data_IF_349340419927
#
_entry.id   IF_349340419927
#
_cell.length_a   1.000
_cell.length_b   1.000
_cell.length_c   1.000
_cell.angle_alpha   90.00
_cell.angle_beta   90.00
_cell.angle_gamma   90.00
#
_symmetry.space_group_name_H-M   'P 1'
#
loop_
_entity.id
_entity.type
_entity.pdbx_description
1 polymer ?
#
# COMPACT_ATOMS: atom_id res chain seq x y z
N UNK A 1 -1.37 -5.26 -44.21
CA UNK A 1 -2.98 -5.55 -42.52
C UNK A 1 -1.99 -5.77 -41.54
N UNK A 2 -2.34 -5.09 -40.45
CA UNK A 2 -1.25 -4.97 -39.50
C UNK A 2 -2.29 -6.89 -38.32
N UNK A 3 -0.80 -7.14 -37.76
CA UNK A 3 -1.64 -8.11 -36.82
C UNK A 3 -1.66 -7.51 -35.34
N UNK A 4 -3.52 -7.78 -35.11
CA UNK A 4 -3.51 -7.37 -34.06
C UNK A 4 -2.62 -7.81 -32.37
N UNK A 5 -2.71 -6.98 -31.75
CA UNK A 5 -1.66 -7.26 -30.68
C UNK A 5 -2.16 -7.83 -29.55
N UNK A 6 -1.71 -9.06 -29.05
CA UNK A 6 -2.07 -9.50 -27.97
C UNK A 6 -2.32 -8.61 -26.17
N UNK A 7 -3.42 -8.85 -25.71
CA UNK A 7 -3.44 -8.11 -24.35
C UNK A 7 -2.73 -9.00 -23.19
N UNK A 8 -2.30 -9.98 -23.43
CA UNK A 8 -1.81 -11.21 -22.47
C UNK A 8 -0.07 -10.14 -22.37
N UNK A 9 0.54 -9.49 -23.65
CA UNK A 9 1.78 -9.26 -23.50
C UNK A 9 1.89 -8.17 -23.25
N UNK A 10 1.08 -7.27 -22.37
CA UNK A 10 1.59 -6.12 -21.68
C UNK A 10 2.82 -6.26 -20.69
N UNK A 11 3.66 -5.06 -20.62
CA UNK A 11 4.55 -5.09 -19.75
C UNK A 11 4.61 -3.37 -19.06
N UNK A 12 4.71 -3.58 -17.91
CA UNK A 12 4.76 -2.02 -17.22
C UNK A 12 6.43 -1.93 -16.48
N UNK A 13 6.79 -0.88 -17.21
CA UNK A 13 7.97 -0.28 -16.58
C UNK A 13 7.54 1.10 -15.26
N UNK A 14 8.05 1.14 -14.15
CA UNK A 14 7.85 2.62 -13.45
C UNK A 14 9.39 2.62 -12.76
N UNK A 15 9.09 3.87 -12.89
CA UNK A 15 10.86 4.79 -12.34
C UNK A 15 9.85 6.18 -12.02
N UNK A 16 11.27 6.36 -10.62
CA UNK A 16 11.21 7.81 -10.17
C UNK A 16 11.76 8.71 -11.15
N UNK A 17 10.53 9.88 -10.97
CA UNK A 17 11.42 10.97 -12.01
C UNK A 17 12.66 11.80 -10.88
N UNK A 18 13.79 11.94 -12.06
CA UNK A 18 14.28 12.92 -11.50
C UNK A 18 14.14 14.47 -11.68
N UNK A 19 13.21 15.14 -12.53
CA UNK A 19 12.46 15.89 -12.27
C UNK A 19 11.16 16.10 -12.54
N UNK A 20 10.54 16.10 -12.07
CA UNK A 20 9.27 16.13 -11.74
C UNK A 20 8.22 16.66 -12.96
N UNK A 21 7.27 15.86 -13.59
CA UNK A 21 6.57 15.71 -15.05
C UNK A 21 7.74 15.42 -16.10
N UNK A 22 8.60 14.99 -16.08
CA UNK A 22 9.81 15.08 -17.27
C UNK A 22 9.97 13.22 -17.02
N UNK A 23 9.72 12.63 -18.52
CA UNK A 23 9.79 11.32 -18.87
C UNK A 23 10.96 10.85 -18.25
N UNK A 24 11.34 9.55 -17.32
CA UNK A 24 12.43 9.06 -16.54
C UNK A 24 13.03 7.71 -18.15
N UNK A 25 13.09 7.38 -18.87
CA UNK A 25 13.37 6.13 -19.65
C UNK A 25 13.67 5.50 -19.24
N UNK A 26 13.11 3.82 -18.94
CA UNK A 26 13.30 3.08 -18.54
C UNK A 26 14.60 1.94 -18.85
N UNK A 27 15.41 1.21 -18.08
CA UNK A 27 16.71 1.41 -18.27
C UNK A 27 17.22 -0.23 -18.81
N UNK A 28 16.27 -1.12 -18.10
CA UNK A 28 16.51 -2.69 -17.95
C UNK A 28 15.55 -3.06 -16.71
N UNK A 29 15.49 -4.64 -16.73
CA UNK A 29 14.62 -5.82 -15.98
C UNK A 29 13.73 -4.77 -14.63
N UNK A 30 14.86 -4.93 -14.55
CA UNK A 30 14.51 -3.96 -12.99
C UNK A 30 13.56 -2.83 -13.06
N UNK A 31 13.40 -2.02 -14.08
CA UNK A 31 12.52 -1.01 -14.02
C UNK A 31 11.18 -1.50 -14.41
N UNK A 32 10.78 -2.68 -14.54
CA UNK A 32 9.81 -3.42 -15.09
C UNK A 32 8.99 -4.28 -13.89
N UNK A 33 7.80 -4.60 -13.14
CA UNK A 33 7.13 -4.59 -12.52
C UNK A 33 5.70 -5.57 -13.31
N UNK A 34 5.85 -6.69 -12.38
CA UNK A 34 4.41 -7.32 -12.39
C UNK A 34 3.39 -6.56 -11.71
N UNK A 35 2.78 -7.52 -12.76
CA UNK A 35 1.08 -6.53 -12.69
C UNK A 35 0.12 -7.58 -13.12
N UNK A 36 -0.85 -7.38 -12.75
CA UNK A 36 -2.07 -8.65 -12.74
C UNK A 36 -2.37 -8.07 -14.45
N UNK A 37 -2.82 -9.46 -15.01
CA UNK A 37 -3.22 -9.51 -16.43
C UNK A 37 -4.02 -8.46 -17.30
N UNK A 38 -4.89 -7.77 -16.35
CA UNK A 38 -6.13 -7.28 -16.71
C UNK A 38 -5.86 -5.44 -16.69
N UNK A 39 -4.61 -5.33 -16.09
CA UNK A 39 -4.21 -4.49 -15.32
C UNK A 39 -3.73 -2.71 -15.43
N UNK A 40 -2.72 -2.71 -16.00
CA UNK A 40 -2.41 -1.11 -16.29
C UNK A 40 -2.97 -0.64 -17.28
N UNK A 41 -3.85 0.49 -16.81
CA UNK A 41 -4.77 1.60 -17.96
C UNK A 41 -4.39 2.52 -17.77
N UNK A 42 -3.77 3.50 -18.92
CA UNK A 42 -3.70 4.72 -18.82
C UNK A 42 -4.79 5.61 -20.10
N UNK A 43 -5.43 6.43 -19.61
CA UNK A 43 -6.03 7.20 -19.95
C UNK A 43 -5.71 9.10 -20.22
N UNK A 44 -5.80 9.10 -21.51
CA UNK A 44 -6.00 10.74 -21.32
C UNK A 44 -7.02 11.45 -21.52
N UNK A 45 -7.65 12.09 -20.91
CA UNK A 45 -8.70 13.18 -21.25
C UNK A 45 -8.35 14.42 -21.54
N UNK A 46 -9.05 15.32 -22.00
CA UNK A 46 -8.82 16.63 -22.42
C UNK A 46 -10.24 17.22 -22.68
N UNK A 47 -10.34 18.68 -21.68
CA UNK A 47 -10.85 19.69 -21.60
C UNK A 47 -11.22 19.94 -23.50
N UNK A 48 -12.82 19.74 -23.20
CA UNK A 48 -12.89 20.64 -24.79
C UNK A 48 -13.61 22.28 -24.68
N UNK A 49 -13.16 23.01 -25.11
CA UNK A 49 -13.60 24.73 -24.78
C UNK A 49 -14.31 25.06 -25.87
N UNK A 50 -15.92 24.73 -25.88
CA UNK A 50 -16.70 25.07 -27.27
C UNK A 50 -16.78 26.35 -27.05
N UNK A 51 -16.68 27.04 -28.18
CA UNK A 51 -16.72 28.33 -28.84
C UNK A 51 -18.21 28.58 -29.38
N UNK A 52 -18.91 29.25 -28.61
CA UNK A 52 -20.23 30.04 -28.99
C UNK A 52 -20.35 31.08 -29.73
N UNK A 53 -20.50 31.12 -31.05
CA UNK A 53 -20.35 32.34 -31.81
C UNK A 53 -21.45 32.12 -32.94
N UNK A 54 -21.62 33.77 -33.09
CA UNK A 54 -23.23 34.01 -33.53
C UNK A 54 -22.33 33.81 -34.90
N UNK A 55 -22.87 32.90 -35.64
CA UNK A 55 -23.01 33.04 -37.12
C UNK A 55 -24.13 32.75 -37.62
N UNK A 56 -24.29 33.19 -39.21
CA UNK A 56 -25.29 32.59 -39.79
C UNK A 56 -25.87 31.23 -40.35
N UNK A 57 -25.19 30.41 -39.82
CA UNK A 57 -25.93 28.89 -39.24
C UNK A 57 -26.15 28.12 -38.65
N UNK A 58 -26.67 27.16 -38.12
CA UNK A 58 -26.88 27.00 -37.09
C UNK A 58 -26.03 25.76 -36.27
N UNK A 59 -24.60 25.77 -37.23
CA UNK A 59 -23.81 24.53 -36.92
C UNK A 59 -22.76 25.15 -36.14
N UNK A 60 -22.19 24.11 -35.26
CA UNK A 60 -21.59 24.28 -33.94
C UNK A 60 -20.14 24.33 -34.81
N UNK A 61 -19.22 25.70 -34.05
CA UNK A 61 -17.95 25.94 -34.04
C UNK A 61 -17.01 24.63 -33.61
N UNK A 62 -16.01 24.84 -34.28
CA UNK A 62 -14.78 23.59 -33.66
C UNK A 62 -14.35 24.30 -32.55
N UNK A 63 -14.33 23.57 -31.35
CA UNK A 63 -14.10 23.69 -30.25
C UNK A 63 -12.29 23.69 -29.93
N UNK A 64 -11.71 23.75 -29.15
CA UNK A 64 -10.32 23.77 -28.59
C UNK A 64 -10.22 22.90 -27.71
N UNK A 65 -9.03 22.39 -27.55
CA UNK A 65 -8.24 21.58 -26.71
C UNK A 65 -7.65 22.45 -25.13
N UNK A 66 -8.34 21.77 -24.16
CA UNK A 66 -8.21 22.99 -22.82
C UNK A 66 -6.88 21.48 -22.96
N UNK A 67 -6.86 21.77 -21.05
CA UNK A 67 -6.30 20.82 -20.09
C UNK A 67 -6.41 19.70 -20.25
N UNK A 68 -5.20 19.39 -20.32
CA UNK A 68 -5.17 17.26 -20.35
C UNK A 68 -5.05 16.98 -19.10
N UNK A 69 -5.50 15.35 -18.74
CA UNK A 69 -5.34 14.69 -17.91
C UNK A 69 -5.20 13.72 -17.83
N UNK A 70 -4.16 13.03 -17.26
CA UNK A 70 -3.49 11.79 -17.26
C UNK A 70 -4.28 10.56 -16.28
N UNK A 71 -5.00 10.07 -16.50
CA UNK A 71 -5.49 9.15 -15.12
C UNK A 71 -4.95 7.29 -15.48
N UNK A 72 -4.34 6.84 -14.50
CA UNK A 72 -4.11 5.34 -14.56
C UNK A 72 -4.95 4.45 -13.54
N UNK A 73 -4.83 3.25 -13.77
CA UNK A 73 -4.93 2.55 -12.60
C UNK A 73 -4.20 0.86 -12.56
N UNK A 74 -3.26 0.48 -11.59
CA UNK A 74 -2.61 -0.30 -11.64
C UNK A 74 -2.59 -1.39 -10.46
N UNK A 75 -3.50 -2.25 -11.15
CA UNK A 75 -4.06 -3.44 -9.90
C UNK A 75 -2.56 -4.43 -10.03
N UNK A 76 -1.87 -4.97 -8.49
CA UNK A 76 -0.80 -5.54 -8.18
C UNK A 76 -1.47 -6.65 -7.23
N UNK A 77 -0.72 -7.71 -7.26
CA UNK A 77 -0.45 -8.76 -6.12
C UNK A 77 -0.08 -7.67 -4.71
N UNK A 78 -0.86 -8.32 -3.42
CA UNK A 78 -0.18 -7.75 -2.29
C UNK A 78 0.92 -8.65 -1.82
N UNK A 79 2.32 -8.30 -1.99
CA UNK A 79 3.17 -9.42 -1.43
C UNK A 79 4.59 -8.58 -0.89
N UNK A 80 4.72 -9.42 -0.13
CA UNK A 80 6.61 -9.33 0.17
C UNK A 80 7.25 -9.50 -1.14
N UNK A 81 9.18 -9.09 -0.75
CA UNK A 81 9.78 -9.52 -1.47
C UNK A 81 10.22 -10.97 -1.11
N UNK A 82 10.60 -11.32 -2.06
CA UNK A 82 11.14 -13.21 -2.04
C UNK A 82 12.95 -13.23 -0.74
N UNK A 83 13.23 -11.66 -0.70
CA UNK A 83 14.10 -11.53 0.40
C UNK A 83 14.08 -10.64 1.19
N UNK A 84 13.70 -11.40 2.71
CA UNK A 84 13.46 -11.10 3.86
C UNK A 84 13.86 -9.87 3.88
N UNK A 85 13.23 -8.77 4.75
CA UNK A 85 13.41 -7.28 4.67
C UNK A 85 13.72 -6.25 3.97
N UNK A 86 13.68 -7.26 2.91
CA UNK A 86 14.00 -5.70 1.39
C UNK A 86 12.37 -5.52 0.84
N UNK A 87 12.57 -4.14 0.37
CA UNK A 87 11.25 -3.71 -0.19
C UNK A 87 10.73 -4.49 -1.24
N UNK A 88 9.28 -4.87 -1.09
CA UNK A 88 8.37 -5.66 -2.01
C UNK A 88 8.81 -4.65 -3.57
N UNK A 89 9.20 -5.59 -4.39
CA UNK A 89 9.46 -4.81 -5.35
C UNK A 89 8.50 -4.32 -6.47
N UNK A 90 7.75 -4.70 -6.60
CA UNK A 90 6.46 -4.23 -7.34
C UNK A 90 5.68 -3.33 -6.59
N UNK A 91 5.82 -3.10 -5.47
CA UNK A 91 4.80 -2.47 -4.67
C UNK A 91 5.63 -1.24 -4.12
N UNK A 92 6.88 -1.04 -4.51
CA UNK A 92 7.68 -0.28 -3.70
C UNK A 92 7.22 0.89 -3.93
N UNK A 93 7.53 1.31 -5.49
CA UNK A 93 7.60 2.69 -6.17
C UNK A 93 6.31 2.98 -6.22
N UNK A 94 5.30 2.34 -6.23
CA UNK A 94 3.70 2.83 -5.82
C UNK A 94 3.38 2.81 -4.72
N UNK A 95 4.52 2.62 -3.29
CA UNK A 95 3.89 2.52 -2.24
C UNK A 95 4.86 4.22 -1.54
N UNK A 96 5.75 4.36 -2.22
CA UNK A 96 6.64 5.28 -1.92
C UNK A 96 6.07 7.07 -2.89
N UNK A 97 5.34 6.81 -3.75
CA UNK A 97 4.50 7.67 -4.70
C UNK A 97 3.16 8.09 -3.54
N UNK A 98 2.47 7.03 -2.81
CA UNK A 98 1.48 7.29 -2.18
C UNK A 98 1.70 8.08 -0.66
N UNK A 99 2.87 7.49 -0.60
CA UNK A 99 3.07 7.70 1.16
C UNK A 99 4.29 8.51 1.51
N UNK A 100 5.00 8.04 0.69
CA UNK A 100 6.08 8.96 0.98
C UNK A 100 7.04 8.65 1.89
N UNK A 101 7.33 7.90 2.98
CA UNK A 101 7.93 7.50 4.05
C UNK A 101 8.57 5.79 3.70
N UNK A 102 9.67 5.74 3.61
CA UNK A 102 9.56 4.51 3.87
C UNK A 102 11.33 3.89 4.63
N UNK A 103 11.01 2.95 5.50
CA UNK A 103 12.04 2.60 6.35
C UNK A 103 12.63 1.37 6.10
N UNK A 104 13.50 0.99 5.58
CA UNK A 104 14.10 -0.08 5.21
C UNK A 104 15.53 -0.32 6.17
N UNK A 105 15.64 -1.68 6.74
CA UNK A 105 16.27 -2.68 7.45
C UNK A 105 16.78 -3.80 7.53
N UNK A 106 17.22 -4.24 6.98
CA UNK A 106 17.64 -5.90 7.00
C UNK A 106 18.49 -6.67 7.64
N UNK A 107 18.85 -5.80 8.90
CA UNK A 107 19.47 -6.62 10.19
C UNK A 107 18.38 -6.76 11.30
N UNK A 108 18.76 -8.29 11.11
CA UNK A 108 18.29 -8.79 12.61
C UNK A 108 18.80 -8.00 13.84
N UNK A 109 17.97 -7.85 14.93
CA UNK A 109 18.36 -7.09 16.34
C UNK A 109 18.61 -8.45 16.96
N UNK A 110 19.55 -8.66 18.60
CA UNK A 110 19.23 -9.62 19.16
C UNK A 110 18.86 -9.41 20.67
N UNK A 111 17.88 -9.87 21.25
CA UNK A 111 17.44 -9.23 22.54
C UNK A 111 18.51 -9.86 23.46
N UNK A 112 18.63 -8.76 24.74
CA UNK A 112 19.17 -9.06 26.13
C UNK A 112 17.96 -9.21 27.10
N UNK A 113 18.90 -9.35 28.37
CA UNK A 113 18.21 -9.72 29.38
C UNK A 113 16.80 -8.95 30.21
N UNK A 114 15.91 -9.25 30.53
CA UNK A 114 15.07 -8.41 30.99
C UNK A 114 13.82 -8.20 30.56
N UNK A 115 13.32 -9.16 29.46
CA UNK A 115 12.38 -9.40 28.42
C UNK A 115 10.71 -9.26 28.83
N UNK A 116 9.92 -8.54 28.73
CA UNK A 116 8.49 -8.92 29.22
C UNK A 116 7.72 -9.71 27.79
N UNK A 117 6.44 -9.87 28.02
CA UNK A 117 5.90 -9.81 26.79
C UNK A 117 5.28 -8.58 25.95
N UNK A 118 5.72 -7.62 27.02
CA UNK A 118 5.23 -6.18 25.88
C UNK A 118 6.50 -5.66 25.86
N UNK A 119 7.76 -5.63 26.33
CA UNK A 119 8.84 -4.82 26.20
C UNK A 119 10.01 -5.97 25.89
N UNK A 120 10.75 -5.50 24.91
CA UNK A 120 12.27 -6.26 24.74
C UNK A 120 13.51 -4.79 24.80
N UNK A 121 14.77 -5.75 25.25
CA UNK A 121 15.76 -4.76 25.57
C UNK A 121 16.54 -5.51 24.15
N UNK A 122 17.54 -4.67 24.28
CA UNK A 122 18.10 -4.65 23.46
C UNK A 122 20.21 -4.16 23.99
N UNK A 123 21.06 -4.14 23.54
CA UNK A 123 22.30 -3.78 23.85
C UNK A 123 22.17 -1.96 22.81
N UNK A 124 21.64 -2.10 21.71
CA UNK A 124 21.47 -0.94 20.73
C UNK A 124 20.40 -1.37 19.86
N UNK A 125 19.77 -0.53 18.97
CA UNK A 125 18.89 -1.00 17.81
C UNK A 125 18.06 0.15 17.10
N UNK A 126 17.98 -0.28 16.04
CA UNK A 126 17.33 0.96 14.79
C UNK A 126 15.90 1.12 14.76
N UNK A 127 15.35 0.07 15.58
CA UNK A 127 13.94 -0.32 15.23
C UNK A 127 13.38 1.31 15.55
N UNK A 128 12.27 1.33 14.87
CA UNK A 128 11.57 3.29 15.01
C UNK A 128 9.70 2.39 15.22
N UNK A 129 9.17 3.66 15.96
CA UNK A 129 7.80 3.32 16.46
C UNK A 129 7.06 3.56 14.96
N UNK A 130 6.56 2.27 15.21
CA UNK A 130 5.23 1.98 13.83
C UNK A 130 6.17 1.11 13.19
N UNK A 131 7.47 0.66 13.28
CA UNK A 131 7.87 -1.16 12.75
C UNK A 131 7.13 -1.80 13.44
N UNK A 132 7.05 -2.78 11.94
CA UNK A 132 6.17 -4.45 12.40
C UNK A 132 7.26 -5.16 12.61
N UNK A 133 7.91 -5.93 14.07
CA UNK A 133 8.57 -6.63 13.82
C UNK A 133 8.40 -7.86 14.47
N UNK A 134 9.26 -8.78 13.76
CA UNK A 134 8.95 -10.14 13.67
C UNK A 134 10.08 -10.91 15.31
N UNK A 135 9.35 -11.51 15.97
CA UNK A 135 10.09 -12.10 17.43
C UNK A 135 9.91 -13.60 17.28
N UNK A 136 11.38 -14.27 16.82
CA UNK A 136 11.39 -15.35 16.41
C UNK A 136 12.38 -16.26 17.78
N UNK A 137 11.12 -17.11 18.30
CA UNK A 137 10.95 -17.52 19.37
C UNK A 137 11.79 -19.70 18.78
N UNK A 138 12.37 -20.32 19.38
CA UNK A 138 12.59 -21.47 18.94
C UNK A 138 11.58 -22.51 18.59
N UNK A 139 10.93 -22.73 17.52
CA UNK A 139 9.81 -23.25 17.74
C UNK A 139 8.30 -22.66 17.16
N UNK A 140 8.50 -20.90 17.14
CA UNK A 140 7.20 -20.04 17.03
C UNK A 140 8.11 -18.37 16.62
N UNK A 141 6.82 -17.68 16.21
CA UNK A 141 7.40 -16.43 15.79
C UNK A 141 5.96 -16.18 15.98
N UNK A 142 6.24 -14.43 16.52
CA UNK A 142 5.01 -13.85 16.36
C UNK A 142 5.55 -12.11 16.13
N UNK A 143 4.38 -11.70 15.13
CA UNK A 143 4.90 -10.16 14.81
C UNK A 143 3.73 -9.30 15.74
N UNK A 144 4.20 -8.01 15.85
CA UNK A 144 4.15 -7.05 16.79
C UNK A 144 4.05 -5.58 16.05
N UNK A 145 3.95 -4.54 16.12
CA UNK A 145 4.11 -3.08 15.84
C UNK A 145 4.68 -2.72 16.80
N UNK A 146 5.30 -1.70 16.91
CA UNK A 146 6.05 -1.12 17.77
C UNK A 146 5.91 0.65 18.40
N UNK A 147 5.26 0.26 19.69
CA UNK A 147 4.39 1.75 20.05
C UNK A 147 5.23 2.62 20.45
N UNK A 148 6.51 2.38 21.57
CA UNK A 148 7.26 3.13 21.94
C UNK A 148 8.68 2.89 22.05
N UNK A 149 9.75 3.65 21.94
CA UNK A 149 11.12 3.17 21.75
C UNK A 149 11.77 3.63 22.99
N UNK A 150 13.07 3.56 23.17
CA UNK A 150 14.46 4.11 23.76
C UNK A 150 15.21 3.86 23.25
N UNK A 151 16.68 4.16 23.22
CA UNK A 151 18.03 3.40 22.85
C UNK A 151 18.04 1.96 22.78
N UNK A 152 17.96 1.68 24.08
CA UNK A 152 17.91 0.14 24.58
C UNK A 152 16.85 -1.06 24.33
N UNK A 153 15.55 -0.38 24.39
CA UNK A 153 14.11 -0.88 24.23
C UNK A 153 13.01 -0.42 23.58
N UNK A 154 12.74 -1.16 22.78
CA UNK A 154 11.35 -1.47 22.45
C UNK A 154 9.50 -1.96 23.04
N UNK A 155 8.40 -1.39 22.88
CA UNK A 155 7.35 -1.37 23.75
C UNK A 155 6.99 -1.67 22.44
N UNK A 156 5.57 -2.95 22.68
CA UNK A 156 4.41 -3.47 22.15
C UNK A 156 3.02 -2.82 22.62
N UNK A 157 2.11 -2.49 21.92
CA UNK A 157 0.74 -2.07 22.22
C UNK A 157 0.06 -2.90 23.11
N UNK A 158 0.03 -4.38 22.96
CA UNK A 158 -0.08 -5.24 23.26
C UNK A 158 0.97 -6.48 23.48
N UNK A 159 0.69 -7.27 24.05
CA UNK A 159 1.34 -8.90 24.47
C UNK A 159 1.65 -9.99 23.58
N UNK A 160 2.74 -9.89 23.75
CA UNK A 160 3.51 -11.14 22.91
C UNK A 160 2.58 -12.36 23.26
N UNK A 161 1.48 -13.44 22.32
CA UNK A 161 0.81 -14.51 23.16
C UNK A 161 1.80 -15.53 23.78
N UNK A 162 2.74 -15.70 23.40
CA UNK A 162 3.68 -16.78 23.76
C UNK A 162 4.59 -16.76 25.16
N UNK A 163 3.68 -14.69 25.61
CA UNK A 163 4.64 -14.49 26.98
C UNK A 163 6.27 -13.85 26.37
N UNK A 164 6.64 -13.54 27.51
CA UNK A 164 7.82 -12.58 27.57
C UNK A 164 9.12 -14.28 26.81
N UNK A 165 9.36 -13.32 25.85
CA UNK A 165 10.75 -14.44 25.22
C UNK A 165 12.34 -14.80 25.56
N UNK A 166 13.06 -15.42 25.68
CA UNK A 166 13.63 -15.76 25.69
C UNK A 166 15.14 -14.53 25.73
N UNK A 167 16.12 -14.78 26.39
CA UNK A 167 17.25 -13.97 26.52
C UNK A 167 17.93 -13.84 24.83
N UNK A 168 18.54 -13.22 23.88
CA UNK A 168 19.10 -13.75 22.61
C UNK A 168 18.31 -14.00 21.54
N UNK A 169 16.90 -13.91 21.76
CA UNK A 169 16.08 -14.18 20.64
C UNK A 169 16.15 -13.08 19.73
N UNK A 170 15.95 -13.89 18.31
CA UNK A 170 16.36 -12.70 17.41
C UNK A 170 14.90 -12.11 16.89
N UNK A 171 14.76 -10.75 16.88
CA UNK A 171 13.81 -9.62 16.40
C UNK A 171 14.41 -9.17 14.74
N UNK A 172 13.21 -9.32 13.86
CA UNK A 172 13.73 -8.93 12.45
C UNK A 172 12.41 -7.69 12.70
N UNK A 173 13.27 -6.85 11.63
CA UNK A 173 12.17 -5.89 10.69
C UNK A 173 11.31 -6.01 9.49
N UNK A 174 10.04 -5.40 9.73
CA UNK A 174 9.70 -5.17 7.94
C UNK A 174 10.35 -4.29 7.36
N UNK A 175 10.29 -4.33 6.08
CA UNK A 175 10.29 -2.71 5.21
C UNK A 175 9.13 -1.70 5.75
N UNK A 176 9.27 -0.59 5.86
CA UNK A 176 7.83 -0.20 7.05
C UNK A 176 7.81 1.08 6.07
N UNK A 177 6.58 1.42 5.36
CA UNK A 177 6.07 2.73 4.69
C UNK A 177 4.89 3.23 5.53
N UNK A 178 5.25 4.74 5.66
CA UNK A 178 4.62 5.60 6.14
C UNK A 178 4.04 6.87 5.67
N UNK A 179 3.37 7.43 6.20
CA UNK A 179 2.94 8.98 5.25
C UNK A 179 4.17 10.03 5.72
N UNK A 180 4.58 10.64 4.55
CA UNK A 180 5.63 11.95 4.65
C UNK A 180 5.84 12.41 3.18
N UNK A 181 4.53 13.05 3.33
CA UNK A 181 4.43 14.22 2.23
C UNK A 181 5.53 14.93 1.51
N UNK A 182 6.67 15.16 2.31
CA UNK A 182 7.69 15.69 1.67
C UNK A 182 8.64 14.71 0.87
N UNK A 183 8.41 13.81 0.93
CA UNK A 183 9.31 12.25 0.52
C UNK A 183 8.79 11.54 -0.62
N UNK A 184 7.00 12.03 -1.03
CA UNK A 184 7.05 11.20 -1.79
C UNK A 184 7.23 11.76 -3.14
N UNK A 185 7.30 10.77 -4.30
CA UNK A 185 8.11 10.49 -5.21
C UNK A 185 7.06 11.08 -6.63
N UNK A 186 7.28 10.97 -7.35
CA UNK A 186 6.55 11.26 -8.78
C UNK A 186 7.07 10.08 -9.51
N UNK A 187 6.57 9.53 -10.37
CA UNK A 187 6.89 8.29 -11.20
C UNK A 187 6.57 8.69 -12.92
N UNK A 188 7.55 8.00 -13.49
CA UNK A 188 7.37 7.75 -15.04
C UNK A 188 7.03 6.54 -15.22
N UNK A 189 6.18 6.33 -15.94
CA UNK A 189 5.34 4.49 -16.33
C UNK A 189 5.72 4.27 -18.07
N UNK A 190 6.56 3.24 -18.27
CA UNK A 190 5.95 3.27 -19.57
C UNK A 190 5.11 1.81 -19.34
N UNK A 191 3.80 1.69 -20.72
CA UNK A 191 3.00 0.43 -20.80
C UNK A 191 3.24 0.07 -22.31
N UNK A 192 3.93 -0.99 -22.38
CA UNK A 192 3.79 -1.76 -23.47
C UNK A 192 3.27 -2.39 -23.77
N UNK A 193 2.26 -2.36 -24.83
CA UNK A 193 1.02 -3.48 -25.49
C UNK A 193 1.53 -4.28 -26.13
N UNK A 194 1.90 -5.58 -26.32
CA UNK A 194 2.52 -5.88 -26.64
C UNK A 194 3.99 -5.52 -27.31
N UNK A 195 4.65 -5.72 -28.18
CA UNK A 195 6.16 -5.52 -28.56
C UNK A 195 5.81 -3.86 -30.14
N UNK A 196 4.69 -3.66 -29.75
CA UNK A 196 4.32 -2.74 -31.25
C UNK A 196 4.17 -1.69 -30.42
N UNK A 197 3.46 -1.43 -29.31
CA UNK A 197 3.11 0.14 -29.15
C UNK A 197 3.50 0.66 -27.69
N UNK A 198 4.24 1.35 -27.29
CA UNK A 198 4.74 2.02 -25.94
C UNK A 198 3.67 3.35 -25.97
N UNK A 199 3.22 3.19 -24.83
CA UNK A 199 2.81 4.58 -23.88
C UNK A 199 3.83 5.29 -22.77
N UNK A 200 4.63 6.33 -23.17
CA UNK A 200 5.15 7.08 -22.19
C UNK A 200 4.28 7.92 -21.31
N UNK A 201 4.18 8.15 -19.70
CA UNK A 201 3.75 8.49 -18.90
C UNK A 201 4.78 9.60 -17.96
N UNK A 202 4.44 10.74 -17.65
CA UNK A 202 5.59 11.53 -17.13
C UNK A 202 4.25 12.37 -16.06
N UNK A 203 5.14 12.44 -14.86
CA UNK A 203 4.44 13.16 -13.72
C UNK A 203 3.44 12.57 -12.90
N UNK A 204 3.43 11.27 -12.72
CA UNK A 204 2.91 10.28 -12.40
C UNK A 204 2.69 10.22 -10.48
N UNK A 205 1.74 10.66 -10.09
CA UNK A 205 1.44 10.28 -8.77
C UNK A 205 0.56 9.65 -8.35
N UNK A 206 0.66 8.85 -7.13
CA UNK A 206 -0.31 7.52 -6.56
C UNK A 206 -1.42 8.35 -5.88
N UNK A 207 -2.53 8.48 -5.64
CA UNK A 207 -3.56 9.03 -5.65
C UNK A 207 -4.83 7.95 -4.40
N UNK A 208 -4.46 6.97 -4.65
CA UNK A 208 -5.25 5.58 -3.85
C UNK A 208 -4.77 4.50 -4.36
N UNK A 209 -4.68 3.86 -2.68
CA UNK A 209 -4.36 2.47 -2.74
C UNK A 209 -5.74 1.93 -1.82
N UNK A 210 -6.43 0.95 -2.94
CA UNK A 210 -7.23 -0.43 -2.49
C UNK A 210 -6.90 -1.16 -2.26
N UNK A 211 -6.98 -2.00 -1.07
CA UNK A 211 -6.71 -3.54 -1.03
C UNK A 211 -7.97 -4.20 -0.55
N UNK A 212 -7.74 -4.88 -2.13
CA UNK A 212 -9.07 -6.20 -2.25
C UNK A 212 -8.78 -7.65 -2.13
N UNK A 213 -9.84 -8.23 -1.61
CA UNK A 213 -9.48 -9.77 -1.79
C UNK A 213 -8.56 -10.55 -0.60
N UNK A 214 -8.50 -9.63 0.62
CA UNK A 214 -8.27 -9.81 1.89
C UNK A 214 -9.44 -10.51 2.66
N UNK A 215 -9.84 -11.48 1.68
CA UNK A 215 -11.12 -12.44 2.45
C UNK A 215 -10.33 -13.89 2.95
N UNK A 216 -11.07 -14.60 3.72
CA UNK A 216 -10.59 -16.09 3.90
C UNK A 216 -10.38 -16.58 2.80
N UNK A 217 -9.07 -17.54 2.81
CA UNK A 217 -8.90 -18.08 1.42
C UNK A 217 -8.44 -17.73 0.01
N UNK A 218 -8.28 -16.66 0.09
CA UNK A 218 -8.09 -15.65 -1.24
C UNK A 218 -6.50 -15.30 -0.87
N UNK A 219 -6.18 -14.28 -2.09
CA UNK A 219 -4.92 -13.92 -1.79
C UNK A 219 -4.99 -11.94 -2.16
N UNK A 220 -4.44 -11.47 -1.12
CA UNK A 220 -4.93 -10.02 -1.09
C UNK A 220 -3.87 -9.45 -2.52
N UNK A 221 -5.15 -8.48 -3.34
CA UNK A 221 -4.73 -7.71 -4.31
C UNK A 221 -4.53 -6.28 -3.77
N UNK A 222 -4.03 -5.57 -4.41
CA UNK A 222 -3.60 -3.80 -4.30
C UNK A 222 -4.10 -3.20 -5.45
N UNK A 223 -5.25 -2.38 -5.55
CA UNK A 223 -5.04 -1.43 -6.84
C UNK A 223 -4.81 0.04 -6.45
N UNK A 224 -3.91 0.33 -7.08
CA UNK A 224 -3.39 1.46 -7.26
C UNK A 224 -3.93 2.59 -8.39
N UNK A 225 -4.73 3.74 -7.95
CA UNK A 225 -5.30 4.84 -9.07
C UNK A 225 -4.12 6.09 -8.87
N UNK A 226 -3.69 6.38 -10.23
CA UNK A 226 -2.96 7.58 -10.36
C UNK A 226 -3.43 8.66 -11.24
N UNK A 227 -2.88 9.73 -10.79
CA UNK A 227 -2.58 10.97 -12.18
C UNK A 227 -1.27 11.36 -12.41
N UNK A 228 -1.13 11.76 -13.78
CA UNK A 228 -0.30 12.02 -14.92
C UNK A 228 -0.55 13.36 -15.21
N UNK A 229 0.46 13.88 -15.33
CA UNK A 229 0.70 15.38 -16.09
C UNK A 229 0.99 15.15 -18.11
N UNK A 230 1.80 14.30 -18.49
CA UNK A 230 1.80 13.93 -19.59
C UNK A 230 1.60 12.65 -19.80
N UNK A 231 0.87 12.36 -21.51
CA UNK A 231 1.04 10.57 -21.86
C UNK A 231 1.47 11.02 -23.69
N UNK A 232 2.54 10.27 -23.78
CA UNK A 232 3.16 10.01 -25.52
C UNK A 232 2.83 8.54 -25.51
N UNK A 233 2.44 8.44 -27.22
CA UNK A 233 2.58 7.39 -27.62
C UNK A 233 3.53 7.02 -28.90
N UNK A 234 4.33 6.00 -28.69
CA UNK A 234 4.90 5.51 -30.24
C UNK A 234 4.59 4.22 -30.28
N UNK A 235 5.50 3.78 -31.81
CA UNK A 235 5.26 2.77 -32.43
C UNK A 235 6.85 1.50 -31.94
N UNK A 236 7.54 2.33 -30.91
CA UNK A 236 8.75 1.76 -30.39
C UNK A 236 8.46 0.74 -28.80
N UNK A 237 8.32 -0.21 -29.08
CA UNK A 237 8.22 -0.76 -28.14
C UNK A 237 9.75 -1.15 -27.18
N UNK A 238 9.72 -1.70 -25.82
CA UNK A 238 10.55 -2.10 -24.87
C UNK A 238 10.43 -3.76 -24.92
N UNK A 239 11.59 -4.61 -25.07
CA UNK A 239 11.39 -6.02 -25.00
C UNK A 239 11.98 -6.11 -24.02
N UNK A 240 12.17 -5.07 -22.83
CA UNK A 240 12.66 -6.25 -21.35
C UNK A 240 11.61 -6.76 -20.60
N UNK A 241 11.46 -7.93 -20.46
CA UNK A 241 10.76 -8.39 -19.12
C UNK A 241 10.92 -7.86 -17.93
N UNK A 242 9.99 -8.01 -16.68
CA UNK A 242 9.93 -7.64 -15.66
C UNK A 242 10.96 -8.49 -14.93
N UNK A 243 11.86 -8.36 -13.90
CA UNK A 243 12.13 -9.32 -12.83
C UNK A 243 11.33 -9.88 -12.30
N UNK A 244 11.80 -11.22 -12.43
CA UNK A 244 10.49 -12.71 -11.70
C UNK A 244 10.79 -12.11 -10.10
N UNK A 245 9.36 -11.94 -9.63
CA UNK A 245 9.41 -11.91 -8.28
C UNK A 245 9.03 -13.62 -7.79
N UNK A 246 9.91 -13.69 -7.15
CA UNK A 246 9.59 -15.49 -6.86
C UNK A 246 8.90 -15.83 -5.36
N UNK A 247 8.35 -14.56 -4.65
CA UNK A 247 7.25 -14.36 -3.77
C UNK A 247 5.90 -14.66 -4.29
N UNK A 248 5.37 -15.32 -3.54
CA UNK A 248 4.10 -15.48 -3.44
C UNK A 248 3.10 -14.99 -2.47
N UNK A 249 1.84 -14.31 -3.18
CA UNK A 249 1.22 -13.79 -2.13
C UNK A 249 0.81 -14.41 -0.86
N UNK A 250 0.54 -13.79 0.34
CA UNK A 250 0.06 -14.47 1.72
C UNK A 250 -1.58 -15.57 0.90
N UNK A 251 -1.38 -16.33 1.36
CA UNK A 251 -3.15 -16.74 1.45
C UNK A 251 -3.72 -16.20 2.66
N UNK A 252 -4.87 -15.42 2.64
CA UNK A 252 -5.81 -15.55 4.38
C UNK A 252 -6.21 -16.76 4.68
N UNK A 253 -5.45 -17.85 4.98
CA UNK A 253 -6.02 -18.56 5.78
C UNK A 253 -5.17 -18.82 7.35
N UNK A 254 -3.47 -17.95 7.17
CA UNK A 254 -2.66 -17.54 8.06
C UNK A 254 -2.64 -15.56 8.37
N UNK A 255 -4.04 -15.10 8.44
CA UNK A 255 -3.90 -13.95 9.27
C UNK A 255 -4.71 -14.10 10.31
N UNK A 256 -4.03 -13.00 11.00
CA UNK A 256 -4.45 -12.69 12.33
C UNK A 256 -4.66 -10.63 12.31
N UNK A 257 -5.94 -10.55 13.60
CA UNK A 257 -6.45 -8.87 13.04
C UNK A 257 -6.36 -8.99 15.37
N UNK A 258 -6.04 -7.58 15.50
CA UNK A 258 -6.04 -6.92 16.79
C UNK A 258 -7.01 -5.77 16.80
N UNK A 259 -8.23 -5.34 17.37
CA UNK A 259 -8.74 -4.49 17.74
C UNK A 259 -8.57 -4.18 19.11
N UNK A 260 -7.99 -2.82 19.47
CA UNK A 260 -7.16 -2.54 20.78
C UNK A 260 -6.82 -3.67 21.29
N UNK A 261 -5.82 -4.46 20.85
CA UNK A 261 -5.01 -5.42 21.79
C UNK A 261 -5.46 -6.89 21.93
N UNK A 262 -6.84 -6.74 21.18
CA UNK A 262 -7.59 -8.28 21.48
C UNK A 262 -7.49 -8.78 20.27
N UNK A 263 -7.56 -10.20 19.98
CA UNK A 263 -7.22 -10.98 19.04
C UNK A 263 -8.76 -11.15 18.52
N UNK A 264 -9.16 -11.40 17.08
CA UNK A 264 -10.42 -11.36 16.70
C UNK A 264 -10.31 -12.28 15.43
N UNK A 265 -11.57 -12.98 15.43
CA UNK A 265 -11.67 -14.14 14.35
C UNK A 265 -13.12 -13.23 13.44
N UNK A 266 -12.41 -12.71 11.91
CA UNK A 266 -12.83 -12.00 11.73
C UNK A 266 -12.91 -12.99 9.66
N UNK A 267 -13.90 -12.67 8.72
CA UNK A 267 -13.89 -13.42 7.45
C UNK A 267 -13.25 -12.19 6.68
N UNK A 268 -12.76 -10.77 6.54
CA UNK A 268 -12.89 -9.76 5.84
C UNK A 268 -12.09 -8.86 5.88
N UNK A 269 -11.37 -8.13 5.83
CA UNK A 269 -10.45 -7.11 5.95
C UNK A 269 -10.26 -6.43 4.51
N UNK A 270 -10.61 -4.62 4.60
CA UNK A 270 -10.58 -3.96 3.78
C UNK A 270 -9.50 -2.58 3.93
N UNK A 271 -8.55 -2.09 3.51
CA UNK A 271 -7.80 -1.02 3.65
C UNK A 271 -7.79 -0.30 2.22
N UNK A 272 -8.29 0.94 2.52
CA UNK A 272 -8.44 2.37 1.42
C UNK A 272 -6.91 3.43 2.25
N UNK A 273 -5.96 3.79 1.54
CA UNK A 273 -5.04 4.52 1.35
C UNK A 273 -5.12 5.45 1.07
N UNK A 274 -5.49 6.67 0.91
CA UNK A 274 -6.19 8.37 0.03
C UNK A 274 -5.45 9.18 0.00
N UNK A 275 -4.26 9.86 -0.97
CA UNK A 275 -3.98 10.94 -0.95
C UNK A 275 -4.27 11.37 -1.55
N UNK A 276 -5.09 12.27 -1.70
CA UNK A 276 -6.16 13.52 -2.17
C UNK A 276 -5.13 14.64 -2.99
N UNK A 277 -5.14 14.38 -4.25
CA UNK A 277 -4.15 15.09 -5.33
C UNK A 277 -4.45 16.64 -5.96
N UNK A 278 -3.87 17.31 -6.49
CA UNK A 278 -4.24 19.18 -6.53
C UNK A 278 -3.40 19.05 -7.41
N UNK A 279 -4.21 19.59 -8.58
CA UNK A 279 -3.45 19.71 -10.10
C UNK A 279 -2.38 21.18 -9.87
N UNK A 280 -1.10 21.29 -9.75
CA UNK A 280 -0.56 22.68 -9.83
C UNK A 280 -0.79 23.00 -11.37
N UNK A 281 -1.49 23.60 -11.92
CA UNK A 281 -1.72 24.13 -13.48
C UNK A 281 -0.81 25.63 -14.08
N UNK A 282 -0.10 25.71 -14.74
CA UNK A 282 0.21 26.59 -15.29
C UNK A 282 -0.06 27.41 -16.95
N UNK A 283 -0.35 28.09 -17.06
CA UNK A 283 -0.59 28.78 -18.25
C UNK A 283 0.99 28.80 -19.44
N UNK A 284 1.54 28.66 -19.00
CA UNK A 284 3.01 28.44 -20.06
C UNK A 284 3.29 26.86 -19.79
N UNK A 285 2.37 25.55 -19.68
CA UNK A 285 2.86 24.52 -20.00
C UNK A 285 2.03 24.22 -21.22
N UNK A 286 2.69 23.44 -22.37
CA UNK A 286 1.76 22.72 -22.97
C UNK A 286 0.56 21.88 -22.46
N UNK A 287 0.69 21.24 -21.79
CA UNK A 287 -0.35 20.31 -21.04
C UNK A 287 -1.53 21.32 -20.57
N UNK A 288 -1.22 22.45 -19.94
CA UNK A 288 -1.73 23.52 -19.03
C UNK A 288 -1.46 22.56 -17.08
N UNK A 289 -0.53 21.80 -17.08
CA UNK A 289 -0.40 21.12 -15.98
C UNK A 289 1.31 20.71 -15.36
N UNK A 290 1.83 21.25 -14.71
CA UNK A 290 3.28 21.51 -14.08
C UNK A 290 3.64 20.53 -13.50
N UNK A 291 2.57 20.04 -12.38
CA UNK A 291 3.02 18.93 -11.23
C UNK A 291 1.49 18.48 -10.44
N UNK A 292 1.66 17.46 -9.80
CA UNK A 292 0.47 17.42 -8.64
C UNK A 292 1.06 17.51 -7.19
N UNK A 293 0.54 17.95 -6.31
CA UNK A 293 0.56 18.21 -5.08
C UNK A 293 -0.54 16.95 -3.96
N UNK A 294 0.20 16.54 -3.21
CA UNK A 294 -0.72 15.93 -2.25
C UNK A 294 -1.11 17.23 -1.20
N UNK A 295 -2.24 17.08 -1.02
CA UNK A 295 -3.51 18.17 -0.38
C UNK A 295 -3.56 17.57 0.96
N UNK A 296 -4.12 16.20 1.18
CA UNK A 296 -4.75 15.52 2.18
C UNK A 296 -4.39 14.10 2.38
N UNK A 297 -4.09 13.40 3.18
CA UNK A 297 -3.87 11.73 3.44
C UNK A 297 -4.83 11.74 4.28
N UNK A 298 -5.73 10.12 3.86
CA UNK A 298 -6.57 9.66 5.09
C UNK A 298 -6.24 8.06 4.35
N UNK A 299 -6.63 7.31 5.68
CA UNK A 299 -6.64 6.35 6.16
C UNK A 299 -8.36 5.51 6.16
N UNK A 300 -8.98 4.40 5.50
CA UNK A 300 -10.11 4.15 6.08
C UNK A 300 -10.21 2.31 6.03
N UNK A 301 -10.75 1.78 6.67
CA UNK A 301 -10.82 0.56 7.02
C UNK A 301 -12.17 -0.13 7.45
N UNK A 302 -12.08 -1.44 6.90
CA UNK A 302 -13.42 -2.35 7.13
C UNK A 302 -13.19 -3.20 7.71
N UNK A 303 -13.65 -4.16 8.78
CA UNK A 303 -13.26 -5.13 9.38
C UNK A 303 -14.60 -6.25 9.52
N UNK A 304 -15.22 -7.42 9.15
CA UNK A 304 -15.77 -8.34 9.69
C UNK A 304 -15.45 -9.03 10.60
N UNK A 305 -15.48 -8.84 11.94
CA UNK A 305 -15.57 -9.76 13.18
C UNK A 305 -16.58 -10.55 13.71
N UNK A 306 -16.72 -11.64 13.90
CA UNK A 306 -17.40 -12.57 14.93
C UNK A 306 -18.20 -11.83 15.88
N UNK A 307 -19.28 -12.08 16.06
CA UNK A 307 -19.70 -11.51 17.49
C UNK A 307 -19.38 -12.78 18.72
N UNK A 308 -18.65 -12.61 19.83
CA UNK A 308 -18.22 -13.45 20.99
C UNK A 308 -18.68 -12.74 21.89
N UNK A 309 -18.79 -13.72 22.99
CA UNK A 309 -18.74 -13.15 24.64
C UNK A 309 -17.72 -12.50 25.57
N UNK A 310 -16.58 -12.99 24.67
CA UNK A 310 -15.11 -12.07 25.16
C UNK A 310 -15.09 -10.94 24.48
N UNK A 311 -16.14 -10.47 23.40
CA UNK A 311 -15.88 -9.03 23.20
C UNK A 311 -15.19 -7.96 24.06
N UNK A 312 -13.96 -7.14 22.86
CA UNK A 312 -14.07 -5.88 23.08
C UNK A 312 -15.36 -5.00 22.81
N UNK A 313 -15.95 -4.32 23.72
CA UNK A 313 -16.69 -3.42 23.69
C UNK A 313 -16.91 -2.70 22.19
N UNK A 314 -17.06 -3.43 21.19
CA UNK A 314 -17.08 -2.10 20.01
C UNK A 314 -18.13 -1.67 19.95
N UNK A 315 -19.08 -1.48 20.38
CA UNK A 315 -20.36 -0.76 20.63
C UNK A 315 -19.99 0.51 21.60
N UNK A 316 -19.26 0.38 22.15
CA UNK A 316 -18.48 1.53 23.19
C UNK A 316 -17.84 2.16 22.66
N UNK A 317 -16.94 1.48 21.62
CA UNK A 317 -15.80 2.24 21.36
C UNK A 317 -16.87 3.21 20.64
N UNK A 318 -17.39 2.83 19.54
CA UNK A 318 -18.24 3.61 18.64
C UNK A 318 -19.27 4.60 19.23
N UNK A 319 -20.12 4.18 20.15
CA UNK A 319 -20.74 5.10 21.06
C UNK A 319 -20.20 6.08 21.37
N UNK A 320 -19.63 5.97 22.12
CA UNK A 320 -18.71 7.29 23.21
C UNK A 320 -17.27 7.55 22.48
N UNK A 321 -17.50 7.35 21.19
CA UNK A 321 -16.31 8.00 19.99
C UNK A 321 -14.86 7.87 20.61
N UNK A 322 -14.45 6.44 21.40
CA UNK A 322 -13.25 6.24 21.70
C UNK A 322 -12.42 5.63 20.69
N UNK A 323 -11.08 6.35 21.14
CA UNK A 323 -9.85 5.54 19.56
C UNK A 323 -9.66 4.18 19.91
N UNK A 324 -9.43 3.50 18.76
CA UNK A 324 -9.39 2.00 18.35
C UNK A 324 -7.94 2.11 17.66
N UNK A 325 -6.90 0.71 18.55
CA UNK A 325 -6.19 0.64 17.72
C UNK A 325 -6.31 -0.66 16.83
N UNK A 326 -5.93 -0.60 15.29
CA UNK A 326 -6.01 -2.11 14.46
C UNK A 326 -4.74 -2.19 14.08
N UNK A 327 -4.31 -3.82 14.66
CA UNK A 327 -3.26 -4.57 13.77
C UNK A 327 -4.21 -5.51 13.07
N UNK A 328 -3.29 -5.63 11.82
CA UNK A 328 -3.72 -7.15 10.98
C UNK A 328 -1.96 -7.10 10.09
N UNK A 329 -1.58 -8.94 9.97
CA UNK A 329 -0.83 -9.37 9.56
C UNK A 329 -1.43 -10.91 8.69
N UNK A 330 -0.74 -11.09 7.65
CA UNK A 330 -0.67 -12.19 7.14
C UNK A 330 0.74 -13.04 6.99
N UNK A 331 0.75 -14.04 6.38
CA UNK A 331 2.08 -14.57 6.24
C UNK A 331 1.54 -15.67 5.34
N UNK A 332 2.95 -16.10 4.43
CA UNK A 332 3.04 -17.82 4.07
C UNK A 332 3.93 -18.33 5.22
N UNK A 333 3.26 -19.45 5.38
CA UNK A 333 4.23 -20.89 6.27
C UNK A 333 5.16 -21.47 5.13
N UNK A 334 6.31 -21.29 6.30
CA UNK A 334 7.38 -22.33 5.29
C UNK A 334 7.22 -23.67 5.91
N UNK A 335 8.46 -24.05 4.88
CA UNK A 335 8.63 -25.39 5.01
C UNK A 335 8.80 -25.97 6.42
N UNK A 336 9.61 -25.21 7.00
CA UNK A 336 10.23 -25.58 8.13
C UNK A 336 9.30 -25.01 9.02
N UNK A 337 8.65 -25.85 10.38
CA UNK A 337 7.75 -25.94 10.91
C UNK A 337 8.25 -24.65 12.14
N UNK A 338 7.45 -23.71 12.80
CA UNK A 338 7.39 -22.54 13.48
C UNK A 338 8.68 -21.42 12.84
N UNK A 339 8.82 -21.20 11.64
CA UNK A 339 8.78 -20.53 10.32
C UNK A 339 7.69 -20.01 9.38
N UNK A 340 8.54 -18.69 8.98
CA UNK A 340 7.45 -18.59 7.48
C UNK A 340 8.37 -17.77 6.90
N UNK A 341 7.85 -17.53 5.67
CA UNK A 341 9.13 -17.32 4.44
C UNK A 341 8.38 -15.77 4.06
N UNK A 342 7.03 -15.25 4.23
CA UNK A 342 6.97 -13.81 4.14
C UNK A 342 5.74 -13.17 5.26
N UNK A 343 5.34 -12.09 5.03
CA UNK A 343 4.63 -12.14 6.22
C UNK A 343 4.31 -10.10 5.42
N UNK A 344 3.00 -9.95 5.41
CA UNK A 344 2.57 -8.42 5.19
C UNK A 344 1.80 -8.13 6.37
N UNK A 345 2.36 -6.51 7.04
CA UNK A 345 1.47 -6.20 8.16
C UNK A 345 0.82 -5.06 7.47
N UNK A 346 -0.39 -4.80 8.58
CA UNK A 346 -0.81 -3.25 8.74
C UNK A 346 -1.18 -3.00 10.47
N UNK A 347 -0.41 -1.82 10.48
CA UNK A 347 -0.82 -0.87 11.58
C UNK A 347 -1.37 0.52 11.76
N UNK A 348 -3.01 0.31 12.60
CA UNK A 348 -2.95 1.24 13.04
C UNK A 348 -3.17 2.23 14.01
N UNK A 349 -2.44 3.20 14.40
CA UNK A 349 -1.98 3.04 15.87
C UNK A 349 -3.59 3.65 16.83
N UNK A 350 -4.34 4.63 16.05
CA UNK A 350 -5.49 5.49 16.75
C UNK A 350 -6.45 5.22 15.15
N UNK A 351 -7.58 5.49 15.60
CA UNK A 351 -8.64 5.29 14.34
C UNK A 351 -10.18 5.23 15.31
N UNK A 352 -10.85 5.75 14.52
CA UNK A 352 -12.24 6.29 15.41
C UNK A 352 -13.24 5.19 14.70
N UNK A 353 -14.18 4.31 15.36
CA UNK A 353 -15.20 3.76 14.43
C UNK A 353 -16.01 4.56 13.99
N UNK A 354 -16.49 4.64 12.44
CA UNK A 354 -17.25 5.61 12.40
C UNK A 354 -18.36 5.20 11.47
N UNK A 355 -18.72 3.56 11.62
CA UNK A 355 -19.69 3.36 11.39
C UNK A 355 -19.69 1.80 11.61
N UNK A 356 -20.93 1.27 12.73
CA UNK A 356 -20.59 -0.04 12.95
C UNK A 356 -22.44 -0.71 12.97
N UNK A 357 -22.33 -1.70 11.60
CA UNK A 357 -23.61 -2.13 11.91
C UNK A 357 -23.46 -4.06 12.02
N UNK A 358 -24.80 -4.69 12.41
CA UNK A 358 -24.85 -5.99 12.28
C UNK A 358 -25.00 -6.80 11.05
N UNK A 359 -24.62 -7.80 11.22
CA UNK A 359 -23.90 -8.31 9.64
C UNK A 359 -24.41 -9.82 9.81
N UNK A 360 -24.49 -10.45 8.73
CA UNK A 360 -24.63 -12.35 9.00
C UNK A 360 -23.70 -12.94 8.04
N UNK A 361 -23.29 -14.05 8.48
CA UNK A 361 -22.13 -14.40 7.90
C UNK A 361 -22.45 -16.23 8.16
N UNK A 362 -23.40 -16.59 6.80
CA UNK A 362 -23.79 -18.00 7.08
C UNK A 362 -24.80 -18.51 8.23
N UNK A 363 -25.22 -17.55 8.91
CA UNK A 363 -25.97 -17.85 10.14
C UNK A 363 -25.28 -17.68 11.47
N UNK A 364 -23.92 -17.19 11.01
CA UNK A 364 -23.45 -16.48 12.22
C UNK A 364 -23.56 -14.65 12.42
N UNK A 365 -23.47 -14.30 13.44
CA UNK A 365 -23.69 -12.83 13.85
C UNK A 365 -21.94 -12.33 13.44
N UNK A 366 -22.18 -10.95 12.72
CA UNK A 366 -20.74 -10.10 12.71
C UNK A 366 -20.95 -8.75 13.02
N UNK A 367 -19.89 -8.63 13.13
CA UNK A 367 -19.98 -7.02 13.20
C UNK A 367 -19.16 -5.83 12.08
N UNK A 368 -20.43 -5.35 10.97
CA UNK A 368 -19.32 -4.56 10.21
C UNK A 368 -19.24 -3.40 10.29
N UNK A 369 -17.38 -3.66 10.47
CA UNK A 369 -17.46 -1.93 11.31
C UNK A 369 -16.18 -1.63 10.43
N UNK A 370 -16.59 -0.08 9.63
CA UNK A 370 -15.71 1.03 9.11
C UNK A 370 -14.86 1.80 10.24
N UNK A 371 -13.61 1.82 9.81
CA UNK A 371 -12.78 2.64 10.90
C UNK A 371 -12.01 3.61 10.22
N UNK A 372 -11.90 5.01 10.65
CA UNK A 372 -11.06 5.69 9.93
C UNK A 372 -9.96 6.79 10.65
N UNK A 373 -8.91 5.58 10.53
CA UNK A 373 -7.16 6.54 11.03
C UNK A 373 -7.25 7.70 11.19
N UNK A 374 -6.90 8.22 12.51
CA UNK A 374 -5.84 9.75 12.88
C UNK A 374 -4.81 9.65 13.06
N UNK A 375 -3.96 11.09 12.93
CA UNK A 375 -2.77 11.11 13.82
C UNK A 375 -2.90 11.40 14.78
N UNK A 376 -1.62 11.20 15.67
CA UNK A 376 -1.49 11.41 16.94
C UNK A 376 -0.25 12.25 17.05
N UNK A 377 0.84 12.23 16.47
CA UNK A 377 1.76 13.07 16.84
C UNK A 377 2.53 13.45 15.44
N UNK A 378 1.78 12.99 14.01
CA UNK A 378 2.20 13.50 13.21
C UNK A 378 2.86 12.00 11.96
N UNK A 379 2.52 12.04 10.78
CA UNK A 379 2.92 10.60 9.64
C UNK A 379 2.68 9.29 10.50
N UNK A 380 1.99 9.14 11.87
CA UNK A 380 1.83 8.02 12.34
C UNK A 380 0.14 7.68 12.26
N UNK A 381 -0.34 7.93 11.65
CA UNK A 381 -1.77 7.65 10.94
C UNK A 381 -1.69 5.52 10.72
N UNK A 382 -1.08 5.42 10.15
CA UNK A 382 -1.06 3.84 9.33
C UNK A 382 0.57 3.42 9.41
N UNK A 383 1.09 2.72 9.42
CA UNK A 383 2.43 1.71 8.38
C UNK A 383 1.83 0.46 8.25
N UNK A 384 2.72 -0.06 6.94
CA UNK A 384 2.47 -1.03 6.03
C UNK A 384 3.97 -1.35 6.38
N UNK A 385 3.82 -2.88 6.76
CA UNK A 385 5.23 -3.66 6.59
C UNK A 385 4.99 -4.99 5.87
N UNK A 386 6.75 -4.87 5.71
CA UNK A 386 6.75 -5.93 4.83
C UNK A 386 8.00 -6.99 4.96
N UNK A 387 8.42 -8.12 4.93
CA UNK A 387 9.22 -8.97 5.89
C UNK A 387 9.46 -10.28 4.47
#
# INVERSE_FOLDING_TARGET
MGIPVNKNENRLGLKVESTEGTYNAMSGSSDFVEVLADAANFTIERDEIERDILSSTVEIEASRVGIKNVNGTIPVEYRANSTAGSAPVDLDLLLRSLMGGKRQNAAADTTTTGNSSTVLNFTSHDIEVGDIVLVKEAGSFELRPVSAKDATSITFPFALDNGAPSDGVEVEKFTTYYFDSTNSVTLSAEHTKGDLVQQQVAGLRVGQMSLSDFTVGSTPKAEFTLEGTSMSESVSASTADPAANSALPPIVLNACLWLNGVKLEYQNFGLTVTSELAPVQSACADSGRIATRITKQMVEYTIDPYMEDDDVDRFTLFDQNNDASLFVYAYNPSSTAGEFSQAVGFWVPQSKIISKSDGDADGLYIDEITGKAHRSAGNDSIFLGFI
#
